data_IF_010743296324
#
_entry.id   IF_010743296324
#
_cell.length_a   1.000
_cell.length_b   1.000
_cell.length_c   1.000
_cell.angle_alpha   90.00
_cell.angle_beta   90.00
_cell.angle_gamma   90.00
#
_symmetry.space_group_name_H-M   'P 1'
#
loop_
_entity.id
_entity.type
_entity.pdbx_description
1 polymer ?
#
# COMPACT_ATOMS: atom_id res chain seq x y z
N UNK A 1 2.87 26.38 -12.30
CA UNK A 1 1.93 25.64 -11.49
C UNK A 1 1.22 24.84 -11.45
N UNK A 2 1.27 24.12 -10.75
CA UNK A 2 0.77 22.77 -10.69
C UNK A 2 -1.03 22.85 -10.77
N UNK A 3 -1.85 22.14 -11.35
CA UNK A 3 -3.49 22.83 -11.17
C UNK A 3 -3.21 21.62 -10.36
N UNK A 4 -3.98 22.44 -9.27
CA UNK A 4 -4.20 21.24 -7.53
C UNK A 4 -5.66 20.39 -8.23
N UNK A 5 -4.97 19.38 -8.14
CA UNK A 5 -5.69 18.00 -8.35
C UNK A 5 -6.44 17.54 -7.27
N UNK A 6 -7.57 16.90 -7.03
CA UNK A 6 -8.74 16.31 -6.30
C UNK A 6 -8.58 14.84 -6.53
N UNK A 7 -8.88 14.05 -5.57
CA UNK A 7 -9.35 12.26 -5.98
C UNK A 7 -10.82 12.33 -6.11
N UNK A 8 -11.67 10.98 -6.15
CA UNK A 8 -12.09 11.08 -6.69
C UNK A 8 -13.55 11.42 -5.27
N UNK A 9 -12.90 11.50 -4.37
CA UNK A 9 -13.61 11.94 -2.76
C UNK A 9 -13.45 13.33 -2.67
N UNK A 10 -13.10 14.35 -3.51
CA UNK A 10 -12.85 15.79 -3.63
C UNK A 10 -11.63 16.12 -2.16
N UNK A 11 -10.44 15.25 -2.29
CA UNK A 11 -9.51 15.78 -1.22
C UNK A 11 -8.24 16.45 -1.96
N UNK A 12 -7.96 17.13 -1.30
CA UNK A 12 -6.42 17.59 -2.17
C UNK A 12 -5.28 16.77 -1.86
N UNK A 13 -4.76 16.92 -3.77
CA UNK A 13 -3.35 15.93 -3.87
C UNK A 13 -2.44 16.94 -3.37
N UNK A 14 -1.86 17.07 -2.30
CA UNK A 14 -0.78 18.01 -1.79
C UNK A 14 0.43 17.67 -1.15
N UNK A 15 0.48 16.33 -0.92
CA UNK A 15 1.74 15.22 -0.19
C UNK A 15 2.38 14.83 -1.90
N UNK A 16 3.93 15.50 -1.30
CA UNK A 16 4.40 14.50 -2.12
C UNK A 16 5.67 13.38 -2.27
N UNK A 17 5.38 12.31 -3.02
CA UNK A 17 6.03 10.95 -2.63
C UNK A 17 6.73 11.12 -3.74
N UNK A 18 8.26 10.96 -3.68
CA UNK A 18 9.44 11.35 -3.93
C UNK A 18 10.43 9.42 -4.05
N UNK A 19 11.02 9.23 -5.24
CA UNK A 19 11.74 7.92 -5.22
C UNK A 19 12.62 8.26 -6.31
N UNK A 20 14.20 7.66 -6.47
CA UNK A 20 14.96 8.00 -7.81
C UNK A 20 14.92 6.89 -8.51
N UNK A 21 15.17 7.24 -10.03
CA UNK A 21 14.40 6.47 -10.85
C UNK A 21 16.39 6.25 -11.70
N UNK A 22 16.94 5.02 -12.56
CA UNK A 22 17.70 5.58 -13.42
C UNK A 22 17.10 5.78 -14.80
N UNK A 23 17.87 6.96 -15.63
CA UNK A 23 17.75 7.07 -16.94
C UNK A 23 16.40 5.88 -17.55
N UNK A 24 16.66 5.10 -17.67
CA UNK A 24 16.26 3.81 -18.28
C UNK A 24 15.01 3.69 -17.47
N UNK A 25 14.57 3.45 -16.48
CA UNK A 25 13.37 3.01 -16.04
C UNK A 25 12.52 4.32 -15.99
N UNK A 26 13.05 6.06 -16.33
CA UNK A 26 12.26 6.60 -16.49
C UNK A 26 11.58 6.76 -18.00
N UNK A 27 12.51 6.39 -18.77
CA UNK A 27 12.20 5.92 -20.30
C UNK A 27 11.04 4.63 -20.13
N UNK A 28 11.16 3.85 -19.66
CA UNK A 28 9.93 2.92 -19.48
C UNK A 28 8.77 3.44 -19.00
N UNK A 29 8.50 4.12 -17.33
CA UNK A 29 7.68 4.42 -17.13
C UNK A 29 6.98 5.39 -18.28
N UNK A 30 7.15 6.26 -18.41
CA UNK A 30 7.00 7.09 -19.90
C UNK A 30 6.51 6.57 -20.95
N UNK A 31 6.82 5.27 -21.43
CA UNK A 31 6.15 4.61 -22.21
C UNK A 31 4.89 3.95 -21.59
N UNK A 32 5.37 3.59 -20.33
CA UNK A 32 3.79 2.54 -19.82
C UNK A 32 2.59 3.84 -19.83
N UNK A 33 2.95 4.78 -19.31
CA UNK A 33 2.14 6.21 -18.81
C UNK A 33 1.12 6.56 -20.79
N UNK A 34 1.95 6.65 -21.52
CA UNK A 34 1.53 6.42 -22.78
C UNK A 34 0.54 5.55 -23.02
N UNK A 35 0.95 4.73 -22.99
CA UNK A 35 0.23 3.51 -23.56
C UNK A 35 -0.95 2.83 -22.83
N UNK A 36 -1.13 3.09 -21.52
CA UNK A 36 -1.90 2.97 -20.63
C UNK A 36 -3.20 4.33 -20.73
N UNK A 37 -3.30 4.96 -21.04
CA UNK A 37 -4.32 6.04 -21.47
C UNK A 37 -4.51 6.90 -20.02
N UNK A 38 -3.61 6.74 -19.78
CA UNK A 38 -4.01 7.80 -18.46
C UNK A 38 -3.06 9.16 -18.57
N UNK A 39 -4.11 10.12 -17.91
CA UNK A 39 -3.68 11.47 -18.66
C UNK A 39 -2.55 12.50 -18.00
N UNK A 40 -1.97 12.03 -16.56
CA UNK A 40 -1.27 11.82 -16.40
C UNK A 40 0.08 11.17 -15.45
N UNK A 41 1.05 11.01 -15.31
CA UNK A 41 1.89 10.08 -14.83
C UNK A 41 1.66 10.17 -13.36
N UNK A 42 0.91 11.03 -12.13
CA UNK A 42 0.64 11.02 -11.13
C UNK A 42 -0.70 9.95 -10.90
N UNK A 43 -1.71 10.14 -12.26
CA UNK A 43 -2.94 9.02 -12.31
C UNK A 43 -2.38 7.78 -12.21
N UNK A 44 -1.69 7.66 -13.33
CA UNK A 44 -0.87 6.07 -13.09
C UNK A 44 -0.13 5.53 -12.56
N UNK A 45 0.95 5.86 -11.25
CA UNK A 45 1.61 5.70 -10.09
C UNK A 45 0.50 5.61 -9.43
N UNK A 46 -0.27 6.46 -9.23
CA UNK A 46 -1.46 6.31 -8.12
C UNK A 46 -2.22 4.87 -8.04
N UNK A 47 -2.78 4.85 -9.20
CA UNK A 47 -3.55 3.24 -9.70
C UNK A 47 -2.28 2.06 -9.43
N UNK A 48 -0.96 2.60 -10.00
CA UNK A 48 -0.32 1.48 -9.87
C UNK A 48 -0.02 1.20 -8.52
N UNK A 49 0.40 1.91 -7.72
CA UNK A 49 0.87 1.84 -6.27
C UNK A 49 -0.66 1.39 -5.63
N UNK A 50 -1.64 1.91 -5.49
CA UNK A 50 -3.12 1.11 -4.90
C UNK A 50 -3.68 0.16 -5.06
N UNK A 51 -3.71 -0.18 -6.56
CA UNK A 51 -4.28 -1.28 -7.64
C UNK A 51 -3.53 -2.32 -7.69
N UNK A 52 -2.26 -2.51 -7.93
CA UNK A 52 -1.42 -3.80 -8.55
C UNK A 52 -1.65 -5.04 -7.38
N UNK A 53 -1.37 -6.58 -7.75
CA UNK A 53 -1.03 -7.08 -6.96
C UNK A 53 -0.12 -7.30 -6.50
N UNK A 54 0.12 -6.73 -4.95
CA UNK A 54 1.35 -7.02 -4.18
C UNK A 54 1.77 -8.37 -4.17
N UNK A 55 3.17 -8.50 -4.74
CA UNK A 55 3.78 -9.96 -4.23
C UNK A 55 4.17 -9.49 -2.94
N UNK A 56 3.94 -9.72 -1.59
CA UNK A 56 4.14 -9.63 -0.18
C UNK A 56 5.63 -10.81 0.22
N UNK A 57 6.55 -9.78 -0.07
CA UNK A 57 7.99 -10.72 0.59
C UNK A 57 7.60 -10.40 2.20
N UNK A 58 7.84 -11.61 2.94
CA UNK A 58 7.20 -11.24 4.63
C UNK A 58 8.79 -10.93 4.89
N UNK A 59 8.10 -10.52 5.95
CA UNK A 59 9.13 -9.50 6.77
C UNK A 59 8.22 -9.18 8.12
N UNK A 60 8.84 -9.87 9.32
CA UNK A 60 8.01 -9.27 10.78
C UNK A 60 7.85 -7.88 11.18
N UNK A 61 8.28 -6.99 10.34
CA UNK A 61 8.03 -5.79 10.81
C UNK A 61 6.21 -5.37 9.99
N UNK A 62 6.03 -6.45 9.22
CA UNK A 62 4.55 -6.18 8.37
C UNK A 62 3.68 -7.09 9.62
N UNK A 63 3.62 -8.15 9.97
CA UNK A 63 2.77 -8.08 11.42
C UNK A 63 2.84 -7.20 12.73
N UNK A 64 3.97 -5.90 12.76
CA UNK A 64 3.79 -5.11 13.81
C UNK A 64 3.15 -4.27 13.02
N UNK A 65 2.95 -3.83 11.81
CA UNK A 65 1.78 -2.73 11.08
C UNK A 65 0.35 -3.49 10.95
N UNK A 66 0.62 -4.61 10.83
CA UNK A 66 -1.23 -5.36 10.88
C UNK A 66 -1.68 -4.87 11.89
N UNK A 67 -0.83 -5.47 12.89
CA UNK A 67 -1.26 -4.77 14.04
C UNK A 67 -2.02 -3.85 14.82
N UNK A 68 -0.84 -3.07 14.38
CA UNK A 68 -1.15 -1.54 14.48
C UNK A 68 -2.61 -1.14 13.93
N UNK A 69 -2.78 -1.52 12.72
CA UNK A 69 -3.76 -1.20 11.73
C UNK A 69 -5.48 -1.65 12.36
N UNK A 70 -5.15 -2.65 12.80
CA UNK A 70 -6.24 -3.61 13.61
C UNK A 70 -6.45 -3.23 14.36
N UNK A 71 -5.45 -2.56 15.59
CA UNK A 71 -5.98 -2.06 16.69
C UNK A 71 -6.64 -0.53 16.58
N UNK A 72 -6.28 -0.03 15.47
CA UNK A 72 -7.10 1.36 15.11
C UNK A 72 -8.27 1.15 14.67
N UNK A 73 -8.19 0.39 13.28
CA UNK A 73 -9.78 0.02 13.20
C UNK A 73 -10.83 -0.74 14.36
N UNK A 74 -10.02 -1.33 15.30
CA UNK A 74 -11.13 -2.17 16.55
C UNK A 74 -11.18 -0.67 17.05
N UNK A 75 -10.56 0.61 17.53
CA UNK A 75 -11.27 1.50 18.12
C UNK A 75 -11.71 2.12 17.26
N UNK A 76 -12.07 2.49 16.16
CA UNK A 76 -12.77 3.33 15.30
C UNK A 76 -14.31 2.48 15.54
N UNK A 77 -14.51 1.00 15.70
CA UNK A 77 -15.58 0.16 15.89
C UNK A 77 -16.07 0.47 16.87
N UNK A 78 -15.40 0.49 18.00
CA UNK A 78 -15.94 0.95 19.53
C UNK A 78 -16.76 2.24 19.41
N UNK A 79 -16.09 2.99 18.52
CA UNK A 79 -16.28 5.01 18.65
C UNK A 79 -17.70 4.99 17.59
N UNK A 80 -18.13 3.89 16.87
CA UNK A 80 -19.30 3.64 15.96
C UNK A 80 -20.37 3.12 16.92
N UNK A 81 -21.73 4.08 16.96
CA UNK A 81 -22.87 3.56 17.86
C UNK A 81 -23.99 3.25 16.52
N UNK A 82 -23.65 3.23 14.80
CA UNK A 82 -24.95 3.63 14.23
C UNK A 82 -23.55 3.19 12.74
N UNK A 83 -24.50 2.12 12.00
CA UNK A 83 -24.09 1.81 10.73
C UNK A 83 -23.76 3.48 9.47
N UNK A 84 -24.32 4.68 9.95
CA UNK A 84 -24.34 5.57 9.54
C UNK A 84 -23.31 6.33 9.62
N UNK A 85 -22.61 6.26 11.11
CA UNK A 85 -21.19 6.73 10.95
C UNK A 85 -20.12 6.26 10.89
N UNK A 86 -20.00 5.03 10.19
CA UNK A 86 -18.88 4.16 9.43
C UNK A 86 -18.45 5.20 8.35
N UNK A 87 -17.18 5.34 8.08
CA UNK A 87 -16.27 6.19 7.44
C UNK A 87 -15.84 5.23 6.42
N UNK A 88 -16.89 5.18 5.39
CA UNK A 88 -16.55 4.32 3.65
C UNK A 88 -15.42 3.70 3.94
N UNK A 89 -14.01 4.35 4.11
CA UNK A 89 -12.52 3.89 3.88
C UNK A 89 -12.14 2.81 5.13
N UNK A 90 -13.25 3.00 6.05
CA UNK A 90 -12.47 2.21 7.60
C UNK A 90 -11.91 1.00 7.63
N UNK A 91 -12.77 0.21 6.22
CA UNK A 91 -12.19 -1.54 6.62
C UNK A 91 -11.20 -1.15 5.02
N UNK A 92 -10.51 -0.20 4.22
CA UNK A 92 -10.18 -0.02 3.58
C UNK A 92 -8.27 -0.72 3.46
N UNK A 93 -8.27 -0.32 5.22
CA UNK A 93 -6.48 -1.57 5.51
C UNK A 93 -6.84 -3.10 5.54
N UNK A 94 -7.95 -3.09 5.99
CA UNK A 94 -8.27 -5.11 6.01
C UNK A 94 -8.41 -5.02 4.66
N UNK A 95 -8.41 -5.03 3.45
CA UNK A 95 -8.80 -5.17 2.10
C UNK A 95 -7.25 -4.87 1.60
N UNK A 96 -6.55 -3.98 1.92
CA UNK A 96 -5.19 -4.17 1.62
C UNK A 96 -4.60 -5.32 2.58
N UNK A 97 -4.38 -5.35 3.95
CA UNK A 97 -3.99 -6.33 4.60
C UNK A 97 -4.48 -8.29 4.20
N UNK A 98 -5.58 -8.18 3.68
CA UNK A 98 -6.14 -9.12 3.23
C UNK A 98 -5.51 -9.76 1.78
N UNK A 99 -5.27 -8.64 1.07
CA UNK A 99 -4.45 -8.83 -0.48
C UNK A 99 -3.07 -9.41 0.24
N UNK A 100 -2.47 -8.38 0.67
CA UNK A 100 -0.96 -9.33 1.23
C UNK A 100 -0.73 -10.48 1.95
N UNK A 101 -1.93 -10.88 2.53
CA UNK A 101 -2.10 -12.01 3.03
C UNK A 101 -2.31 -13.11 1.62
N UNK A 102 -2.78 -12.63 1.05
CA UNK A 102 -3.23 -13.87 -0.44
C UNK A 102 -2.04 -13.57 -0.85
N UNK A 103 -1.25 -12.75 -1.57
CA UNK A 103 -0.09 -12.64 -1.62
C UNK A 103 1.27 -14.00 -1.50
N UNK A 104 1.05 -13.73 -0.09
CA UNK A 104 1.93 -15.29 0.83
C UNK A 104 1.44 -16.12 -0.17
N UNK A 105 0.14 -16.63 -0.48
CA UNK A 105 -0.31 -18.02 -0.82
C UNK A 105 0.20 -18.42 -1.73
N UNK A 106 0.59 -17.48 -2.76
CA UNK A 106 0.71 -17.58 -3.83
C UNK A 106 2.43 -17.69 -4.10
N UNK A 107 3.60 -17.35 -3.14
CA UNK A 107 5.06 -17.48 -2.95
C UNK A 107 5.35 -18.63 -1.81
N UNK A 108 5.55 -19.26 -1.60
CA UNK A 108 5.78 -20.75 -0.78
C UNK A 108 6.98 -20.53 -0.30
N UNK A 109 7.70 -19.56 -0.31
CA UNK A 109 8.86 -19.30 0.33
C UNK A 109 8.62 -18.38 2.07
N UNK A 110 8.12 -19.89 2.68
CA UNK A 110 7.28 -19.95 3.87
C UNK A 110 7.94 -19.27 4.54
N UNK A 111 7.33 -18.69 5.86
CA UNK A 111 7.91 -18.09 7.08
C UNK A 111 8.83 -19.05 7.94
N UNK A 112 9.17 -20.47 7.72
CA UNK A 112 10.22 -21.40 7.72
C UNK A 112 10.99 -20.85 7.75
N UNK A 113 11.48 -19.80 6.96
CA UNK A 113 12.89 -19.76 6.16
C UNK A 113 13.26 -18.57 6.99
N UNK A 114 12.65 -17.81 8.24
CA UNK A 114 12.45 -16.47 8.78
C UNK A 114 13.35 -17.18 10.01
N UNK A 115 13.57 -18.46 10.52
CA UNK A 115 14.48 -18.85 11.56
C UNK A 115 16.11 -18.22 11.87
N UNK A 116 16.31 -17.74 10.59
CA UNK A 116 18.25 -17.43 9.93
C UNK A 116 18.53 -15.80 10.71
N UNK A 117 17.46 -15.03 11.24
CA UNK A 117 17.48 -13.70 11.02
C UNK A 117 17.09 -13.19 12.69
N UNK A 118 17.66 -14.00 13.79
CA UNK A 118 18.00 -13.78 15.13
C UNK A 118 19.14 -13.45 15.40
N UNK A 119 19.55 -12.33 14.87
CA UNK A 119 20.45 -12.08 16.18
C UNK A 119 22.27 -12.53 16.08
N UNK A 120 23.00 -12.13 15.47
CA UNK A 120 23.98 -12.78 16.43
C UNK A 120 24.48 -12.45 17.67
N UNK A 121 24.47 -13.10 18.34
CA UNK A 121 24.76 -12.81 19.92
C UNK A 121 26.44 -12.05 19.84
N UNK A 122 26.62 -10.91 20.57
CA UNK A 122 27.42 -10.51 21.36
C UNK A 122 28.65 -11.28 21.93
N UNK A 123 29.41 -11.95 21.04
CA UNK A 123 30.34 -12.48 22.31
C UNK A 123 31.78 -10.35 22.68
#
# INVERSE_FOLDING_TARGET
MSEKNRDDKNRWRNVTIAFRMSPEENEELNNRVKLSGFRTKQDYITQSVLHQKVVATGNPLMLVQFRQNLQRIEHELERIEKASDMDGELLTPIRSMLEILEGFKEQPRTLADMKHLTVPNEE
#
